data_IF_990773355039
#
_entry.id   IF_990773355039
#
_cell.length_a   1.000
_cell.length_b   1.000
_cell.length_c   1.000
_cell.angle_alpha   90.00
_cell.angle_beta   90.00
_cell.angle_gamma   90.00
#
_symmetry.space_group_name_H-M   'P 1'
#
loop_
_entity.id
_entity.type
_entity.pdbx_description
1 polymer ?
#
# COMPACT_ATOMS: atom_id res chain seq x y z
N UNK A 1 -37.08 31.88 -59.45
CA UNK A 1 -36.73 32.42 -58.56
C UNK A 1 -36.35 31.87 -56.93
N UNK A 2 -37.08 31.28 -56.59
CA UNK A 2 -36.94 30.31 -55.37
C UNK A 2 -35.45 29.52 -54.82
N UNK A 3 -35.60 29.09 -56.34
CA UNK A 3 -34.51 27.99 -56.05
C UNK A 3 -33.03 28.57 -56.07
N UNK A 4 -32.92 29.62 -56.94
CA UNK A 4 -31.83 30.63 -56.78
C UNK A 4 -31.74 31.08 -55.45
N UNK A 5 -32.51 31.90 -54.70
CA UNK A 5 -32.95 31.95 -53.81
C UNK A 5 -32.49 31.08 -52.71
N UNK A 6 -32.78 29.75 -52.34
CA UNK A 6 -32.24 28.53 -51.73
C UNK A 6 -30.93 29.05 -52.19
N UNK A 7 -29.94 28.89 -52.77
CA UNK A 7 -28.80 28.37 -53.58
C UNK A 7 -27.73 29.07 -52.94
N UNK A 8 -28.23 30.47 -53.15
CA UNK A 8 -27.57 31.78 -52.16
C UNK A 8 -27.74 31.73 -51.03
N UNK A 9 -28.69 31.37 -50.32
CA UNK A 9 -28.13 30.94 -48.96
C UNK A 9 -27.46 30.46 -48.33
N UNK A 10 -27.74 29.18 -49.35
CA UNK A 10 -26.58 27.73 -48.79
C UNK A 10 -25.46 28.35 -49.32
N UNK A 11 -25.11 29.54 -50.05
CA UNK A 11 -23.42 29.63 -50.05
C UNK A 11 -23.07 30.57 -49.22
N UNK A 12 -23.87 31.30 -49.02
CA UNK A 12 -23.43 32.15 -48.04
C UNK A 12 -23.05 31.23 -46.68
N UNK A 13 -24.16 30.68 -46.16
CA UNK A 13 -23.64 29.62 -45.01
C UNK A 13 -22.51 29.13 -45.34
N UNK A 14 -22.24 28.40 -46.49
CA UNK A 14 -20.60 28.01 -46.25
C UNK A 14 -19.59 28.68 -46.72
N UNK A 15 -19.65 29.89 -47.25
CA UNK A 15 -18.61 30.93 -47.21
C UNK A 15 -18.34 31.49 -45.75
N UNK A 16 -19.34 31.11 -44.62
CA UNK A 16 -19.44 32.08 -43.74
C UNK A 16 -18.87 30.70 -42.36
N UNK A 17 -18.67 29.87 -42.93
CA UNK A 17 -18.53 28.37 -42.38
C UNK A 17 -17.24 28.55 -42.57
N UNK A 18 -16.62 28.62 -44.30
CA UNK A 18 -15.07 28.59 -44.15
C UNK A 18 -14.32 29.61 -43.67
N UNK A 19 -14.72 30.98 -43.26
CA UNK A 19 -14.44 31.90 -43.14
C UNK A 19 -13.92 31.58 -41.18
N UNK A 20 -15.24 30.83 -40.54
CA UNK A 20 -15.01 30.76 -39.44
C UNK A 20 -13.82 29.84 -38.92
N UNK A 21 -14.37 28.98 -39.77
CA UNK A 21 -12.54 27.67 -39.86
C UNK A 21 -11.85 28.39 -40.33
N UNK A 22 -11.54 28.94 -41.27
CA UNK A 22 -9.90 30.17 -41.07
C UNK A 22 -9.76 30.78 -40.56
N UNK A 23 -10.60 31.87 -39.87
CA UNK A 23 -9.97 32.27 -38.99
C UNK A 23 -9.79 31.55 -37.26
N UNK A 24 -10.40 30.54 -36.96
CA UNK A 24 -9.82 29.34 -36.15
C UNK A 24 -8.53 28.78 -36.44
N UNK A 25 -8.21 28.40 -37.93
CA UNK A 25 -6.88 28.06 -38.21
C UNK A 25 -6.09 28.99 -37.61
N UNK A 26 -6.39 30.48 -38.11
CA UNK A 26 -5.12 31.36 -38.05
C UNK A 26 -5.04 31.72 -36.96
N UNK A 27 -5.79 31.30 -35.95
CA UNK A 27 -5.61 31.70 -34.11
C UNK A 27 -4.90 30.05 -33.59
N UNK A 28 -5.00 29.58 -34.68
CA UNK A 28 -3.82 28.10 -34.17
C UNK A 28 -2.34 28.12 -34.78
N UNK A 29 -2.57 28.60 -35.94
CA UNK A 29 -1.02 28.49 -36.77
C UNK A 29 -0.15 29.04 -35.85
N UNK A 30 1.21 28.82 -35.82
CA UNK A 30 1.95 28.84 -34.91
C UNK A 30 1.90 28.35 -33.59
N UNK A 31 0.60 28.01 -33.28
CA UNK A 31 0.43 26.79 -31.69
C UNK A 31 1.56 25.96 -31.79
N UNK A 32 1.90 24.87 -32.78
CA UNK A 32 2.09 24.17 -32.72
C UNK A 32 3.91 23.50 -32.97
N UNK A 33 4.24 24.84 -33.30
CA UNK A 33 5.72 25.09 -33.22
C UNK A 33 6.22 25.92 -32.25
N UNK A 34 5.53 26.52 -31.15
CA UNK A 34 5.78 27.36 -29.78
C UNK A 34 6.31 25.97 -29.30
N UNK A 35 7.49 25.83 -28.84
CA UNK A 35 8.54 25.55 -27.97
C UNK A 35 7.87 26.00 -26.74
N UNK A 36 6.84 24.77 -26.28
CA UNK A 36 6.65 25.39 -24.57
C UNK A 36 7.45 25.57 -23.68
N UNK A 37 7.83 26.99 -23.45
CA UNK A 37 8.44 27.79 -22.50
C UNK A 37 7.75 27.34 -21.47
N UNK A 38 8.06 25.82 -20.43
CA UNK A 38 7.35 25.41 -19.47
C UNK A 38 8.79 25.43 -18.37
N UNK A 39 8.64 25.74 -17.17
CA UNK A 39 9.71 24.73 -15.76
C UNK A 39 8.66 23.73 -15.32
N UNK A 40 9.73 22.66 -14.94
CA UNK A 40 9.23 21.72 -14.45
C UNK A 40 9.99 22.23 -13.10
N UNK A 41 9.05 22.11 -12.13
CA UNK A 41 9.26 21.77 -10.43
C UNK A 41 9.14 20.94 -9.61
N UNK A 42 9.94 20.21 -8.73
CA UNK A 42 9.27 18.76 -8.17
C UNK A 42 9.64 19.21 -6.54
N UNK A 43 8.20 18.77 -5.76
CA UNK A 43 8.68 18.90 -4.25
C UNK A 43 8.18 17.66 -3.46
N UNK A 44 8.44 17.05 -2.68
CA UNK A 44 8.23 15.70 -1.63
C UNK A 44 7.43 16.40 -0.41
N UNK A 45 6.30 15.98 -0.14
CA UNK A 45 5.65 16.14 1.13
C UNK A 45 5.51 15.01 1.92
N UNK A 46 6.01 15.17 3.46
CA UNK A 46 6.48 13.87 3.94
C UNK A 46 6.02 14.44 5.54
N UNK A 47 5.09 13.26 6.45
CA UNK A 47 4.34 13.72 7.50
C UNK A 47 4.91 12.38 8.38
N UNK A 48 5.26 12.53 9.65
CA UNK A 48 5.67 11.50 10.75
C UNK A 48 4.01 11.25 11.11
N UNK A 49 4.12 10.12 11.42
CA UNK A 49 2.94 9.11 12.17
C UNK A 49 3.23 8.44 12.95
N UNK A 50 2.71 8.23 13.62
CA UNK A 50 2.56 7.37 14.84
C UNK A 50 1.91 6.27 14.48
N UNK A 51 2.25 4.53 14.63
CA UNK A 51 1.43 3.51 14.29
C UNK A 51 0.24 3.63 15.00
N UNK A 52 -0.88 3.08 14.98
CA UNK A 52 -2.29 3.04 15.42
C UNK A 52 -2.77 1.72 15.82
N UNK A 53 -1.92 0.60 15.06
CA UNK A 53 -2.24 -0.79 14.49
C UNK A 53 -0.59 -1.30 14.81
N UNK A 54 -1.01 -3.10 14.57
CA UNK A 54 0.14 -3.93 14.26
C UNK A 54 -0.72 -5.06 13.60
N UNK A 55 0.20 -5.56 12.39
CA UNK A 55 -0.22 -6.60 11.72
C UNK A 55 0.87 -7.54 12.15
N UNK A 56 0.30 -8.82 11.31
CA UNK A 56 0.98 -10.26 12.28
C UNK A 56 0.14 -11.11 11.63
N UNK A 57 1.27 -12.42 10.52
CA UNK A 57 0.28 -13.49 10.18
C UNK A 57 1.19 -14.62 10.69
N UNK A 58 0.01 -15.50 11.45
CA UNK A 58 0.01 -16.19 12.11
C UNK A 58 -0.22 -17.46 11.15
N UNK A 59 0.31 -18.99 11.33
CA UNK A 59 0.10 -19.72 10.43
C UNK A 59 0.19 -21.37 10.86
N UNK A 60 -0.37 -22.19 10.13
CA UNK A 60 0.00 -23.85 10.48
C UNK A 60 0.18 -24.63 9.73
N UNK A 61 1.33 -25.35 9.17
CA UNK A 61 1.60 -26.29 8.40
C UNK A 61 1.27 -27.65 8.89
N UNK A 62 0.50 -28.45 8.52
CA UNK A 62 0.01 -29.51 9.09
C UNK A 62 0.23 -30.30 8.31
N UNK A 63 0.74 -32.21 8.86
CA UNK A 63 1.17 -33.26 7.30
C UNK A 63 0.39 -34.56 8.19
N UNK A 64 -0.13 -34.94 7.07
CA UNK A 64 -0.88 -36.47 6.94
C UNK A 64 -0.70 -37.37 6.46
N UNK A 65 -1.10 -38.45 6.65
CA UNK A 65 -0.87 -39.62 5.28
C UNK A 65 -2.03 -39.09 4.04
N UNK A 66 -2.90 -38.77 4.69
CA UNK A 66 -3.99 -38.71 4.26
C UNK A 66 -4.85 -37.15 3.94
N UNK A 67 -5.18 -36.51 2.99
CA UNK A 67 -5.72 -35.32 3.03
C UNK A 67 -6.44 -34.49 3.86
N UNK A 68 -7.55 -35.76 4.50
CA UNK A 68 -8.22 -35.74 5.76
C UNK A 68 -7.59 -35.48 7.02
N UNK A 69 -6.47 -35.85 7.03
CA UNK A 69 -5.51 -36.30 8.25
C UNK A 69 -4.62 -34.78 8.57
N UNK A 70 -4.22 -34.69 7.44
CA UNK A 70 -3.65 -33.06 7.56
C UNK A 70 -5.02 -31.93 7.70
N UNK A 71 -5.98 -31.80 7.51
CA UNK A 71 -6.64 -31.23 7.21
C UNK A 71 -7.21 -30.98 8.61
N UNK A 72 -7.68 -32.21 9.40
CA UNK A 72 -8.37 -32.01 10.91
C UNK A 72 -7.07 -31.68 11.70
N UNK A 73 -5.90 -31.86 11.59
CA UNK A 73 -4.86 -31.14 12.73
C UNK A 73 -4.78 -29.66 12.23
N UNK A 74 -4.55 -29.41 10.58
CA UNK A 74 -4.25 -27.84 11.25
C UNK A 74 -5.89 -27.23 11.46
N UNK A 75 -6.79 -27.83 10.91
CA UNK A 75 -8.16 -26.87 11.65
C UNK A 75 -8.31 -27.03 12.89
N UNK A 76 -7.52 -28.02 13.78
CA UNK A 76 -7.99 -27.97 15.48
C UNK A 76 -7.08 -26.83 15.93
N UNK A 77 -5.45 -26.92 15.17
CA UNK A 77 -4.92 -25.71 15.88
C UNK A 77 -5.23 -24.36 15.64
N UNK A 78 -5.63 -24.38 13.86
CA UNK A 78 -6.49 -22.83 13.62
C UNK A 78 -7.63 -22.43 13.94
N UNK A 79 -8.37 -23.06 14.55
CA UNK A 79 -9.91 -22.89 15.70
C UNK A 79 -9.25 -22.38 16.61
N UNK A 80 -8.39 -23.11 17.34
CA UNK A 80 -8.01 -22.91 18.88
C UNK A 80 -7.07 -21.57 18.72
N UNK A 81 -6.08 -21.16 17.78
CA UNK A 81 -5.71 -19.74 17.85
C UNK A 81 -6.85 -18.72 17.67
N UNK A 82 -7.51 -18.71 16.07
CA UNK A 82 -8.91 -18.03 16.47
C UNK A 82 -9.76 -17.76 17.69
N UNK A 83 -10.09 -18.67 18.48
CA UNK A 83 -11.00 -18.83 19.89
C UNK A 83 -9.78 -18.17 20.74
N UNK A 84 -8.90 -18.40 20.97
CA UNK A 84 -7.96 -17.35 21.90
C UNK A 84 -7.38 -16.46 20.96
N UNK A 85 -7.21 -15.89 20.21
CA UNK A 85 -7.40 -14.30 19.93
C UNK A 85 -8.55 -13.36 19.96
N UNK A 86 -10.12 -14.55 19.98
CA UNK A 86 -10.76 -13.61 20.14
C UNK A 86 -10.94 -13.27 21.93
N UNK A 87 -11.24 -14.77 22.19
CA UNK A 87 -11.09 -14.29 23.93
C UNK A 87 -9.67 -13.07 24.65
N UNK A 88 -8.59 -12.68 23.90
CA UNK A 88 -7.94 -11.78 24.15
C UNK A 88 -8.00 -10.02 24.11
N UNK A 89 -9.43 -10.55 22.91
CA UNK A 89 -9.78 -8.75 22.65
C UNK A 89 -9.60 -8.58 20.75
N UNK A 90 -9.13 -9.24 20.45
CA UNK A 90 -9.18 -9.41 18.75
C UNK A 90 -10.89 -9.44 18.48
N UNK A 91 -11.03 -8.71 17.56
CA UNK A 91 -12.11 -8.77 16.92
C UNK A 91 -11.94 -9.47 15.69
N UNK A 92 -13.46 -10.08 15.70
CA UNK A 92 -13.45 -11.14 13.95
C UNK A 92 -12.79 -10.24 12.85
N UNK A 93 -13.53 -9.52 12.72
CA UNK A 93 -13.57 -8.38 11.58
C UNK A 93 -11.90 -7.87 11.23
N UNK A 94 -10.77 -8.21 12.34
CA UNK A 94 -9.71 -7.78 12.28
C UNK A 94 -8.85 -9.26 12.29
N UNK A 95 -9.66 -10.80 11.67
CA UNK A 95 -8.93 -11.71 11.82
C UNK A 95 -9.19 -12.27 10.05
N UNK A 96 -8.61 -12.21 9.53
CA UNK A 96 -8.37 -12.67 7.92
C UNK A 96 -7.80 -13.55 7.64
N UNK A 97 -8.19 -14.74 7.11
CA UNK A 97 -8.15 -15.79 6.64
C UNK A 97 -7.42 -15.74 5.26
N UNK A 98 -5.75 -15.75 4.76
CA UNK A 98 -5.52 -15.28 3.53
C UNK A 98 -4.88 -16.46 2.69
N UNK A 99 -4.16 -17.73 3.11
CA UNK A 99 -4.24 -18.82 2.77
C UNK A 99 -4.87 -20.41 3.20
N UNK A 100 -5.37 -21.17 2.13
CA UNK A 100 -5.69 -22.17 2.74
C UNK A 100 -4.95 -23.27 1.58
N UNK A 101 -3.94 -23.91 1.91
CA UNK A 101 -3.87 -24.35 0.34
C UNK A 101 -3.25 -26.17 0.87
N UNK A 102 -3.58 -26.97 -0.33
CA UNK A 102 -3.25 -28.28 -0.03
C UNK A 102 -2.11 -28.90 -0.80
N UNK A 103 -1.22 -29.49 -0.63
CA UNK A 103 0.01 -29.95 -1.46
C UNK A 103 0.26 -31.08 -0.91
N UNK A 104 0.40 -32.32 -2.10
CA UNK A 104 1.01 -33.53 -2.04
C UNK A 104 2.62 -33.35 -1.61
N UNK A 105 2.95 -34.53 -0.81
CA UNK A 105 4.35 -34.26 -0.43
C UNK A 105 4.92 -35.61 -0.79
N UNK A 106 6.22 -35.43 -1.11
CA UNK A 106 6.80 -36.62 -2.22
C UNK A 106 8.00 -36.86 -1.67
N UNK A 107 8.39 -37.87 -1.51
CA UNK A 107 10.33 -38.33 -1.28
C UNK A 107 10.92 -39.02 -2.33
N UNK A 108 12.03 -38.94 -2.61
CA UNK A 108 13.08 -39.19 -3.93
C UNK A 108 13.06 -40.66 -3.30
N UNK A 109 13.35 -41.96 -3.79
CA UNK A 109 14.33 -42.81 -3.52
C UNK A 109 15.24 -43.38 -4.56
N UNK A 110 16.47 -43.70 -4.33
CA UNK A 110 17.33 -44.40 -5.42
C UNK A 110 16.54 -45.31 -6.46
N UNK A 111 15.97 -46.53 -5.60
CA UNK A 111 14.96 -47.26 -6.40
C UNK A 111 13.65 -47.21 -6.90
N UNK A 112 12.66 -46.18 -6.17
CA UNK A 112 11.42 -45.90 -7.23
C UNK A 112 11.02 -44.48 -7.61
N UNK A 113 12.47 -44.24 -7.53
CA UNK A 113 12.25 -42.81 -7.84
C UNK A 113 11.34 -41.54 -6.89
N UNK A 114 9.97 -41.00 -7.57
CA UNK A 114 9.07 -40.00 -6.76
C UNK A 114 7.80 -41.02 -5.72
N UNK A 115 7.66 -40.59 -5.04
CA UNK A 115 7.13 -42.03 -4.36
C UNK A 115 6.62 -40.65 -3.47
N UNK A 116 4.94 -40.73 -3.58
CA UNK A 116 4.08 -40.08 -2.49
C UNK A 116 3.98 -40.50 -1.44
N UNK A 117 4.68 -39.55 -0.03
CA UNK A 117 4.82 -39.60 1.22
C UNK A 117 3.54 -39.33 2.01
N UNK A 118 2.67 -38.21 1.64
CA UNK A 118 1.23 -37.80 2.05
C UNK A 118 1.26 -35.94 1.65
N UNK A 119 0.31 -35.87 2.42
CA UNK A 119 0.06 -34.39 2.26
C UNK A 119 0.03 -33.42 3.41
N UNK A 120 0.37 -32.24 2.97
CA UNK A 120 0.36 -31.18 3.76
C UNK A 120 -0.48 -29.94 3.43
N UNK A 121 -1.00 -29.45 4.52
CA UNK A 121 -1.95 -28.35 4.41
C UNK A 121 -1.68 -27.17 5.10
N UNK A 122 -1.77 -26.11 4.43
CA UNK A 122 -0.83 -24.76 4.90
C UNK A 122 -2.32 -23.59 5.04
N UNK A 123 -2.46 -23.31 6.49
CA UNK A 123 -3.10 -22.13 6.56
C UNK A 123 -2.40 -21.12 7.54
N UNK A 124 -2.81 -19.74 6.87
CA UNK A 124 -2.37 -18.46 7.71
C UNK A 124 -3.29 -17.57 7.39
N UNK A 125 -3.27 -17.31 8.52
CA UNK A 125 -4.08 -16.00 9.33
C UNK A 125 -3.68 -15.01 9.65
N UNK A 126 -4.30 -13.41 9.11
CA UNK A 126 -3.42 -12.34 9.03
C UNK A 126 -4.13 -11.57 10.56
N UNK A 127 -3.22 -11.09 11.45
CA UNK A 127 -4.54 -10.36 12.42
C UNK A 127 -3.72 -9.34 12.75
N UNK A 128 -5.17 -8.23 12.54
CA UNK A 128 -4.87 -7.08 12.98
C UNK A 128 -4.93 -6.71 13.93
N UNK A 129 -4.13 -5.72 15.30
CA UNK A 129 -4.02 -5.63 16.51
C UNK A 129 -4.60 -3.92 16.49
N UNK A 130 -5.31 -3.47 17.47
CA UNK A 130 -5.36 -2.27 17.18
C UNK A 130 -5.31 -1.90 18.56
N UNK A 131 -4.80 -2.48 19.34
CA UNK A 131 -4.46 -2.13 20.98
C UNK A 131 -3.25 -2.94 21.16
N UNK A 132 -2.18 -1.81 20.39
CA UNK A 132 -0.50 -2.23 20.68
C UNK A 132 0.09 -3.22 21.98
N UNK A 133 -0.93 -2.87 23.15
CA UNK A 133 -0.11 -3.43 23.95
C UNK A 133 -0.83 -5.38 24.16
N UNK A 134 -1.30 -5.55 23.45
CA UNK A 134 -1.84 -6.99 23.16
C UNK A 134 -1.05 -7.46 22.27
N UNK A 135 -0.31 -6.45 21.80
CA UNK A 135 1.31 -7.25 20.44
C UNK A 135 1.55 -8.35 21.05
N UNK A 136 2.57 -8.53 22.13
CA UNK A 136 3.42 -9.51 22.76
C UNK A 136 2.34 -10.51 23.12
N UNK A 137 1.75 -10.29 23.66
CA UNK A 137 0.52 -11.40 24.02
C UNK A 137 -0.03 -12.23 23.08
N UNK A 138 -0.27 -11.64 21.53
CA UNK A 138 -0.43 -12.44 20.35
C UNK A 138 0.75 -13.26 19.72
N UNK A 139 1.73 -12.76 20.03
CA UNK A 139 2.64 -13.39 19.63
C UNK A 139 3.01 -14.53 20.31
N UNK A 140 2.99 -14.43 21.98
CA UNK A 140 2.90 -15.42 22.41
C UNK A 140 1.89 -16.63 22.43
N UNK A 141 0.82 -16.01 22.06
CA UNK A 141 -0.33 -17.64 21.84
C UNK A 141 0.29 -18.22 20.81
N UNK A 142 0.83 -17.99 19.84
CA UNK A 142 1.43 -18.87 18.19
C UNK A 142 1.98 -19.63 18.98
N UNK A 143 3.11 -19.56 20.26
CA UNK A 143 4.13 -20.88 20.54
C UNK A 143 3.13 -21.49 21.68
N UNK A 144 1.88 -21.33 21.95
CA UNK A 144 1.26 -21.88 22.95
C UNK A 144 -0.01 -22.66 22.58
N UNK A 145 -0.66 -22.32 21.13
CA UNK A 145 -1.13 -23.56 20.46
C UNK A 145 -0.83 -24.19 19.33
N UNK A 146 0.52 -24.05 19.42
CA UNK A 146 1.43 -24.89 18.21
C UNK A 146 1.47 -24.43 16.95
N UNK A 147 1.42 -23.57 16.84
CA UNK A 147 1.19 -22.47 15.45
C UNK A 147 2.85 -22.70 14.83
N UNK A 148 3.03 -22.87 13.95
CA UNK A 148 5.14 -23.57 12.85
C UNK A 148 4.82 -22.23 12.48
N UNK A 149 4.32 -21.68 11.72
CA UNK A 149 4.44 -20.31 11.09
C UNK A 149 4.07 -18.70 11.30
N UNK A 150 4.79 -18.25 11.84
CA UNK A 150 4.89 -16.56 12.42
C UNK A 150 5.28 -15.83 11.54
N UNK A 151 4.77 -14.57 11.32
CA UNK A 151 5.29 -13.28 10.60
C UNK A 151 5.88 -12.58 11.49
N UNK A 152 7.11 -11.39 11.49
CA UNK A 152 6.88 -10.19 11.86
C UNK A 152 5.87 -9.18 12.42
N UNK A 153 6.21 -8.67 13.35
CA UNK A 153 5.21 -7.72 13.86
C UNK A 153 5.60 -6.41 12.82
N UNK A 154 4.47 -6.22 12.02
CA UNK A 154 4.61 -4.55 11.52
C UNK A 154 3.64 -3.77 11.76
N UNK A 155 4.35 -2.57 12.65
CA UNK A 155 3.35 -1.66 12.82
C UNK A 155 3.10 -0.44 11.61
N UNK A 156 1.64 -0.43 11.62
CA UNK A 156 1.36 0.65 10.21
C UNK A 156 0.17 1.71 10.94
N UNK A 157 -0.28 2.24 9.71
CA UNK A 157 -1.10 3.24 10.32
C UNK A 157 -2.98 2.53 9.51
N UNK A 158 -3.95 2.39 10.57
CA UNK A 158 -5.17 1.83 10.13
C UNK A 158 -5.54 2.50 9.17
N UNK A 159 -5.72 4.28 9.26
CA UNK A 159 -5.86 4.91 7.98
C UNK A 159 -4.71 5.72 7.67
N UNK A 160 -4.17 5.89 6.42
CA UNK A 160 -3.21 6.72 6.26
C UNK A 160 -3.68 8.15 5.45
N UNK A 161 -4.99 8.02 5.02
CA UNK A 161 -5.49 9.24 4.32
C UNK A 161 -5.48 10.34 4.98
N UNK A 162 -6.11 10.59 6.31
CA UNK A 162 -5.22 11.78 6.31
C UNK A 162 -4.26 12.36 6.64
N UNK A 163 -3.10 11.18 6.68
CA UNK A 163 -1.49 11.62 6.68
C UNK A 163 -1.34 12.30 5.15
N UNK A 164 -1.55 11.14 4.23
CA UNK A 164 -1.16 11.43 2.91
C UNK A 164 -2.10 12.71 2.22
N UNK A 165 -3.25 13.10 2.96
CA UNK A 165 -3.47 14.59 2.61
C UNK A 165 -3.04 15.71 3.02
N UNK A 166 -2.01 15.72 4.12
CA UNK A 166 -1.33 16.76 4.67
C UNK A 166 0.20 16.85 4.18
N UNK A 167 0.64 15.45 3.93
CA UNK A 167 1.66 15.24 2.62
C UNK A 167 1.78 15.70 1.40
N UNK A 168 0.72 15.93 0.89
CA UNK A 168 0.25 16.46 -0.42
C UNK A 168 0.16 17.68 -0.41
N UNK A 169 -0.79 18.66 0.87
CA UNK A 169 -0.59 19.95 1.20
C UNK A 169 0.56 20.59 1.44
N UNK A 170 1.55 19.75 2.21
CA UNK A 170 3.17 20.10 2.47
C UNK A 170 3.91 20.14 1.00
N UNK A 171 3.43 19.12 0.26
CA UNK A 171 4.76 19.13 -0.94
C UNK A 171 4.06 20.68 -2.09
N UNK A 172 2.92 20.50 -2.06
CA UNK A 172 1.98 21.51 -2.83
C UNK A 172 2.43 23.19 -2.78
N UNK A 173 2.62 23.44 -1.03
CA UNK A 173 2.87 24.28 -0.39
C UNK A 173 4.80 24.31 -0.96
N UNK A 174 5.55 23.53 -0.86
CA UNK A 174 6.86 23.17 -1.26
C UNK A 174 7.21 23.76 -2.86
N UNK A 175 6.17 23.30 -3.71
CA UNK A 175 5.96 23.21 -5.53
C UNK A 175 6.03 25.02 -5.27
N UNK A 176 5.30 25.54 -4.80
CA UNK A 176 4.60 26.84 -5.00
C UNK A 176 5.70 28.17 -4.23
N UNK A 177 6.43 27.87 -3.13
CA UNK A 177 7.34 28.09 -2.73
C UNK A 177 8.58 28.27 -3.59
N UNK A 178 9.06 27.05 -3.91
CA UNK A 178 9.88 26.74 -4.78
C UNK A 178 10.16 27.35 -6.72
N UNK A 179 8.80 27.36 -7.02
CA UNK A 179 8.41 28.08 -7.84
C UNK A 179 8.53 29.65 -7.76
N UNK A 180 7.96 30.17 -6.96
CA UNK A 180 8.35 31.53 -6.56
C UNK A 180 9.75 32.25 -6.38
N UNK A 181 10.42 31.58 -6.12
CA UNK A 181 11.75 31.58 -5.37
C UNK A 181 12.49 30.96 -6.88
N UNK A 182 12.75 30.49 -8.06
CA UNK A 182 12.91 30.09 -9.36
C UNK A 182 12.15 31.01 -10.41
N UNK A 183 11.14 31.53 -10.15
CA UNK A 183 10.61 32.69 -11.60
C UNK A 183 11.13 33.74 -11.01
N UNK A 184 11.50 34.54 -9.84
CA UNK A 184 12.23 35.48 -9.42
C UNK A 184 13.66 35.48 -10.12
N UNK A 185 14.42 34.51 -9.88
CA UNK A 185 15.90 34.20 -10.26
C UNK A 185 15.98 34.11 -11.93
N UNK A 186 15.23 33.67 -12.56
CA UNK A 186 15.32 33.53 -13.83
C UNK A 186 14.55 35.08 -14.40
N UNK A 187 14.23 35.90 -13.78
CA UNK A 187 13.75 36.90 -14.21
C UNK A 187 12.14 36.70 -15.36
N UNK A 188 11.49 35.36 -14.74
CA UNK A 188 10.32 34.50 -15.63
C UNK A 188 8.84 35.44 -14.48
N UNK A 189 8.08 35.20 -15.10
CA UNK A 189 6.36 35.05 -14.89
C UNK A 189 5.83 33.88 -15.05
N UNK A 190 5.37 33.14 -14.49
CA UNK A 190 4.44 32.14 -13.96
C UNK A 190 2.84 32.44 -14.74
N UNK A 191 2.57 31.79 -15.54
CA UNK A 191 1.67 32.67 -16.03
C UNK A 191 0.08 31.32 -15.75
N UNK A 192 0.21 30.34 -15.61
CA UNK A 192 -0.49 29.03 -15.39
C UNK A 192 0.44 27.56 -15.48
N UNK A 193 -0.36 26.73 -14.54
CA UNK A 193 0.16 25.25 -14.44
C UNK A 193 -0.28 24.60 -15.48
N UNK A 194 0.37 24.18 -16.31
CA UNK A 194 0.09 23.46 -17.58
C UNK A 194 -0.01 21.78 -17.78
N UNK A 195 0.70 21.15 -16.86
CA UNK A 195 0.61 20.37 -16.17
C UNK A 195 0.61 19.06 -14.37
N UNK A 196 0.18 18.50 -14.28
CA UNK A 196 0.16 18.20 -12.77
C UNK A 196 0.09 16.87 -12.79
N UNK A 197 1.55 15.99 -11.97
CA UNK A 197 1.69 14.95 -11.72
C UNK A 197 2.01 14.63 -10.57
N UNK A 198 1.21 13.75 -9.51
CA UNK A 198 1.04 13.52 -8.72
C UNK A 198 1.21 11.67 -8.30
N UNK A 199 2.31 11.64 -7.85
CA UNK A 199 2.63 9.85 -7.43
C UNK A 199 3.02 9.42 -5.69
N UNK A 200 2.28 8.81 -5.09
CA UNK A 200 2.55 8.17 -3.85
C UNK A 200 4.37 7.70 -4.16
N UNK A 201 5.30 8.23 -3.10
CA UNK A 201 6.40 7.94 -3.37
C UNK A 201 6.17 6.45 -2.38
N UNK A 202 5.73 5.53 -2.78
CA UNK A 202 5.76 4.32 -2.36
C UNK A 202 6.74 3.94 -1.67
N UNK A 203 7.37 4.20 -0.31
CA UNK A 203 8.29 3.46 0.19
C UNK A 203 7.18 2.57 1.08
N UNK A 204 7.63 1.04 0.85
CA UNK A 204 7.26 0.27 2.44
C UNK A 204 7.55 1.74 3.03
N UNK A 205 7.09 2.26 4.18
CA UNK A 205 8.02 3.29 5.24
C UNK A 205 8.50 2.07 5.76
N UNK A 206 9.91 2.39 5.57
CA UNK A 206 11.18 1.66 6.25
C UNK A 206 10.88 2.74 7.54
N UNK A 207 10.26 1.74 8.91
CA UNK A 207 10.15 2.48 10.20
C UNK A 207 11.77 3.31 10.52
N UNK A 208 12.20 4.52 10.32
CA UNK A 208 13.27 5.41 10.78
C UNK A 208 13.23 4.78 12.29
N UNK A 209 13.88 3.97 12.54
CA UNK A 209 14.52 3.20 13.96
C UNK A 209 15.41 4.68 14.57
N UNK A 210 14.66 5.55 15.01
CA UNK A 210 15.52 6.41 15.95
C UNK A 210 15.91 5.30 17.21
N UNK A 211 16.97 4.81 17.11
CA UNK A 211 17.52 3.92 18.17
C UNK A 211 17.73 4.94 19.31
N UNK A 212 17.00 5.16 20.51
CA UNK A 212 17.53 5.36 21.71
C UNK A 212 17.54 4.38 22.19
N UNK A 213 19.03 4.18 22.48
CA UNK A 213 20.03 3.07 23.40
C UNK A 213 19.72 3.29 25.02
N UNK A 214 18.60 3.06 25.38
CA UNK A 214 18.55 3.17 26.78
C UNK A 214 19.00 1.29 27.32
N UNK A 215 20.23 0.92 27.80
CA UNK A 215 20.64 -0.28 28.22
C UNK A 215 20.07 -0.44 29.41
N UNK A 216 19.41 -1.25 29.78
CA UNK A 216 18.51 -1.63 30.84
C UNK A 216 19.21 -3.48 30.92
N UNK A 217 20.24 -3.26 32.11
CA UNK A 217 20.84 -4.39 32.51
C UNK A 217 19.66 -4.98 33.34
N UNK A 218 19.05 -6.12 33.29
CA UNK A 218 18.07 -6.99 34.11
C UNK A 218 18.44 -8.21 34.15
N UNK A 219 18.78 -8.84 35.12
CA UNK A 219 19.09 -10.07 35.69
C UNK A 219 17.60 -10.51 36.50
N UNK A 220 17.08 -11.48 35.57
CA UNK A 220 16.28 -12.15 36.04
C UNK A 220 15.53 -13.12 35.06
N UNK A 221 15.72 -14.78 35.79
CA UNK A 221 14.66 -15.58 34.78
C UNK A 221 13.71 -15.92 34.93
N UNK A 222 13.38 -15.53 34.02
CA UNK A 222 11.96 -15.77 32.96
C UNK A 222 12.18 -16.48 31.22
N UNK A 223 11.16 -16.76 30.74
CA UNK A 223 11.28 -17.03 29.46
C UNK A 223 11.03 -15.22 29.04
N UNK A 224 11.85 -14.44 28.12
CA UNK A 224 11.99 -13.49 27.90
C UNK A 224 10.17 -13.30 26.94
N UNK A 225 9.45 -12.50 26.85
CA UNK A 225 8.66 -12.29 25.75
C UNK A 225 8.97 -11.34 24.84
N UNK A 226 9.35 -11.22 23.70
CA UNK A 226 9.83 -9.77 23.07
C UNK A 226 9.22 -8.76 23.04
N UNK A 227 10.13 -7.62 23.58
CA UNK A 227 9.79 -6.49 23.74
C UNK A 227 9.80 -5.81 22.37
N UNK A 228 8.65 -5.39 21.94
CA UNK A 228 8.59 -5.21 21.00
C UNK A 228 7.96 -3.40 20.44
N UNK A 229 8.92 -3.01 20.05
CA UNK A 229 8.59 -1.26 19.70
C UNK A 229 7.87 -0.56 18.60
N UNK A 230 6.87 0.51 18.82
CA UNK A 230 6.51 0.63 17.19
C UNK A 230 7.18 1.70 16.56
N UNK A 231 7.66 2.50 17.08
CA UNK A 231 8.70 3.07 16.52
C UNK A 231 7.47 4.45 15.62
N UNK A 232 8.27 5.07 14.64
CA UNK A 232 7.70 6.25 13.81
C UNK A 232 7.03 5.62 12.52
N UNK A 233 6.29 6.02 11.70
CA UNK A 233 6.52 5.61 10.04
C UNK A 233 6.23 7.32 9.43
N UNK A 234 7.07 7.18 8.15
CA UNK A 234 6.85 8.12 7.46
C UNK A 234 6.07 8.27 6.57
N UNK A 235 5.37 8.82 6.09
CA UNK A 235 3.87 8.71 4.76
C UNK A 235 4.35 10.11 4.27
N UNK A 236 4.48 9.84 2.60
CA UNK A 236 5.52 11.05 2.14
C UNK A 236 4.52 10.63 0.55
#
# INVERSE_FOLDING_TARGET
VTLFGILLVYVIVLVGSMIRNNLQEYIYIGQADRMERTITVEAEGKVTATPDIAMTTMGMVSEGETVAEAQEKNTLVMNELTNKLMNLGISEDDLQTMNYNVYPRYNYTEDEGRVLEGYEVHQSLKVKIRDLDLANNVLALAGEVGTNSVSGLDFTLDDDEVYKARAREEALKKVGEKTRVLARSLGLEVIKVVSYDEYESGGNGMPVYKAYAESAYGIGGGIPSPDVQAGSTEVM
#
